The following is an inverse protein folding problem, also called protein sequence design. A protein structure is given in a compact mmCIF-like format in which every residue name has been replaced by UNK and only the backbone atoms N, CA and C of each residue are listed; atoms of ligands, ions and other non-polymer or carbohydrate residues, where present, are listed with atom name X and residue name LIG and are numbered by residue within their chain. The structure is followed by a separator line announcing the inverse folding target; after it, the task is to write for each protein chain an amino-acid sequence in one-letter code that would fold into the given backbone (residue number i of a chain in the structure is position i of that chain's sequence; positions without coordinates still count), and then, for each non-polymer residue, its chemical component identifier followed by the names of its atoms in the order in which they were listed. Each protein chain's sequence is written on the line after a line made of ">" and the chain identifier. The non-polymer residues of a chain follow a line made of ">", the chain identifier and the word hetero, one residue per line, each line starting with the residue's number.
data_IF_146183555016
#
_entry.id   IF_146183555016
#
_cell.length_a   1.000
_cell.length_b   1.000
_cell.length_c   1.000
_cell.angle_alpha   90.00
_cell.angle_beta   90.00
_cell.angle_gamma   90.00
#
_symmetry.space_group_name_H-M   'P 1'
#
loop_
_entity.id
_entity.type
_entity.pdbx_description
1 polymer ?
#
# COMPACT_ATOMS: atom_id res chain seq x y z
N UNK A 1 18.23 0.00 24.75
CA UNK A 1 19.59 -0.57 23.50
C UNK A 1 20.61 -0.33 23.15
N UNK A 2 21.63 -1.19 23.42
CA UNK A 2 22.82 -0.42 23.57
C UNK A 2 23.76 -1.41 22.36
N UNK A 3 25.06 -0.49 21.68
CA UNK A 3 25.87 -1.00 20.48
C UNK A 3 27.34 -1.08 21.15
N UNK A 4 27.98 -1.96 21.36
CA UNK A 4 29.24 -2.16 21.44
C UNK A 4 30.10 -1.51 20.00
N UNK A 5 31.23 -1.02 20.40
CA UNK A 5 32.21 -0.64 19.67
C UNK A 5 33.25 -2.36 19.26
N UNK A 6 33.39 -2.39 18.22
CA UNK A 6 33.84 -4.05 17.84
C UNK A 6 35.59 -3.45 17.05
N UNK A 7 36.15 -4.07 18.45
CA UNK A 7 37.75 -4.21 18.42
C UNK A 7 38.17 -4.56 17.29
N UNK A 8 38.79 -4.13 16.57
CA UNK A 8 39.46 -4.45 14.99
C UNK A 8 40.36 -5.69 15.20
N UNK A 9 41.25 -5.51 16.33
CA UNK A 9 42.32 -7.09 16.82
C UNK A 9 41.65 -8.17 17.26
N UNK A 10 39.99 -8.13 17.23
CA UNK A 10 39.47 -9.28 18.00
C UNK A 10 38.60 -10.34 16.31
N UNK A 11 38.68 -9.73 15.28
CA UNK A 11 38.54 -10.17 14.14
C UNK A 11 39.16 -11.12 13.97
N UNK A 12 38.24 -12.55 13.47
CA UNK A 12 38.45 -13.65 12.71
C UNK A 12 38.64 -13.25 11.21
N UNK A 13 40.14 -13.78 11.38
CA UNK A 13 40.83 -13.73 9.85
C UNK A 13 39.95 -14.18 8.76
N UNK A 14 39.60 -12.97 7.86
CA UNK A 14 39.19 -13.36 6.51
C UNK A 14 37.67 -12.55 7.10
N UNK A 15 37.25 -12.69 8.33
CA UNK A 15 35.64 -11.67 8.26
C UNK A 15 35.68 -10.47 7.91
N UNK A 16 35.10 -10.42 6.93
CA UNK A 16 34.50 -8.56 7.14
C UNK A 16 32.95 -8.53 7.75
N UNK A 17 32.80 -7.55 8.73
CA UNK A 17 31.45 -6.59 9.29
C UNK A 17 31.08 -5.97 8.53
N UNK A 18 29.90 -5.83 8.21
CA UNK A 18 29.40 -4.90 6.80
C UNK A 18 28.38 -4.48 7.72
N UNK A 19 27.84 -3.12 7.76
CA UNK A 19 26.55 -2.54 7.76
C UNK A 19 25.35 -2.98 6.86
N UNK A 20 24.68 -3.57 7.96
CA UNK A 20 23.23 -3.89 7.45
C UNK A 20 22.72 -2.96 6.51
N UNK A 21 22.57 -1.78 6.83
CA UNK A 21 21.62 -1.10 5.60
C UNK A 21 22.70 -0.24 4.47
N UNK A 22 24.05 -0.62 4.29
CA UNK A 22 25.17 0.26 3.18
C UNK A 22 26.12 -0.62 2.84
N UNK A 23 26.38 -1.82 3.81
CA UNK A 23 27.71 -2.32 3.27
C UNK A 23 28.98 -2.23 3.56
N UNK A 24 28.91 -0.62 3.66
CA UNK A 24 30.09 -0.43 4.24
C UNK A 24 30.43 -1.00 5.41
N UNK A 25 32.12 -1.07 6.06
CA UNK A 25 32.99 -1.55 6.78
C UNK A 25 32.25 -1.42 8.13
N UNK A 26 31.68 -2.19 9.05
CA UNK A 26 30.95 -1.74 10.57
C UNK A 26 31.86 -1.43 11.48
N UNK A 27 31.61 -0.70 12.48
CA UNK A 27 32.26 -0.20 14.05
C UNK A 27 31.32 -0.26 14.95
N UNK A 28 30.21 -0.93 14.99
CA UNK A 28 29.16 -1.24 16.27
C UNK A 28 28.65 -2.39 15.76
N UNK A 29 28.54 -3.21 16.65
CA UNK A 29 27.69 -4.61 17.05
C UNK A 29 26.59 -4.04 18.18
N UNK A 30 25.39 -5.00 17.39
CA UNK A 30 24.66 -4.47 18.45
C UNK A 30 24.28 -5.73 19.73
N UNK A 31 23.50 -5.63 20.81
CA UNK A 31 24.03 -6.22 21.72
C UNK A 31 23.16 -7.21 22.00
N UNK A 32 21.75 -7.01 21.40
CA UNK A 32 20.65 -7.98 21.31
C UNK A 32 20.90 -9.39 20.46
N UNK A 33 21.08 -9.11 18.83
CA UNK A 33 21.45 -9.46 17.92
C UNK A 33 22.82 -9.89 16.99
N UNK A 34 23.03 -10.39 16.19
CA UNK A 34 24.26 -10.94 15.80
C UNK A 34 24.01 -9.32 14.48
N UNK A 35 24.24 -8.19 14.40
CA UNK A 35 23.89 -7.84 13.63
C UNK A 35 25.26 -6.41 13.67
N UNK A 36 25.34 -5.73 12.52
CA UNK A 36 26.86 -4.76 12.77
C UNK A 36 26.78 -3.54 11.91
N UNK A 37 26.96 -2.60 12.22
CA UNK A 37 26.47 -1.38 11.89
C UNK A 37 27.51 -0.53 11.72
N UNK A 38 27.83 0.83 11.03
CA UNK A 38 28.63 1.29 10.45
C UNK A 38 28.66 2.80 11.72
N UNK A 39 27.68 3.13 11.92
CA UNK A 39 27.49 4.41 12.86
C UNK A 39 26.15 4.17 13.92
N UNK A 40 25.88 5.05 14.71
CA UNK A 40 24.79 5.15 15.50
C UNK A 40 24.16 5.17 15.38
N UNK A 41 23.47 6.19 13.82
CA UNK A 41 22.63 6.63 13.11
C UNK A 41 21.75 5.35 12.39
N UNK A 42 22.36 4.78 11.39
CA UNK A 42 22.02 3.19 10.71
C UNK A 42 21.70 2.29 11.85
N UNK A 43 22.29 2.35 12.93
CA UNK A 43 21.79 1.87 14.18
C UNK A 43 20.32 2.37 14.60
N UNK A 44 20.20 2.80 14.76
CA UNK A 44 18.60 3.43 15.31
C UNK A 44 17.57 3.06 13.90
N UNK A 45 18.22 3.67 13.26
CA UNK A 45 16.94 3.45 11.67
C UNK A 45 16.93 2.23 11.60
N UNK A 46 18.04 0.90 11.83
CA UNK A 46 17.47 -0.43 11.40
C UNK A 46 16.47 -0.75 12.72
N UNK A 47 17.23 -0.05 14.03
CA UNK A 47 16.68 -0.70 15.01
C UNK A 47 14.82 -0.26 15.20
N UNK A 48 14.47 1.25 14.73
CA UNK A 48 13.51 1.30 14.78
C UNK A 48 12.64 0.91 13.86
N UNK A 49 12.98 0.91 12.85
CA UNK A 49 12.35 0.56 11.29
C UNK A 49 12.51 -1.38 11.33
N UNK A 50 13.22 -2.24 11.45
CA UNK A 50 11.97 -3.58 11.74
C UNK A 50 12.96 -4.11 12.88
N UNK A 51 14.53 -3.76 13.29
CA UNK A 51 15.10 -5.29 13.90
C UNK A 51 14.42 -5.39 15.13
N UNK A 52 13.66 -4.55 16.30
CA UNK A 52 12.94 -4.66 17.17
C UNK A 52 11.64 -5.60 16.89
N UNK A 53 11.09 -5.84 16.08
CA UNK A 53 10.19 -6.71 15.24
C UNK A 53 10.73 -8.01 14.98
N UNK A 54 12.32 -8.43 14.54
CA UNK A 54 12.84 -9.40 13.76
C UNK A 54 14.33 -10.23 14.68
N UNK A 55 14.25 -9.10 16.16
CA UNK A 55 15.63 -9.43 16.70
C UNK A 55 15.83 -11.09 17.27
N UNK A 56 14.91 -11.89 17.81
CA UNK A 56 15.25 -13.13 17.84
C UNK A 56 15.13 -14.01 16.50
N UNK A 57 14.52 -13.88 15.32
CA UNK A 57 14.22 -14.63 14.46
C UNK A 57 16.29 -14.27 13.83
N UNK A 58 16.48 -12.98 13.73
CA UNK A 58 17.49 -12.33 13.31
C UNK A 58 18.48 -13.25 14.30
N UNK A 59 18.65 -13.35 15.15
CA UNK A 59 19.46 -13.81 15.99
C UNK A 59 19.48 -15.56 15.63
N UNK A 60 18.10 -16.38 15.66
CA UNK A 60 18.14 -17.49 15.23
C UNK A 60 18.61 -18.27 13.61
N UNK A 61 18.48 -17.43 12.90
CA UNK A 61 19.07 -17.32 11.30
C UNK A 61 20.35 -17.52 11.35
N UNK A 62 21.21 -16.51 12.40
CA UNK A 62 22.33 -16.34 12.56
C UNK A 62 23.46 -17.91 13.14
N UNK A 63 22.53 -18.23 14.05
CA UNK A 63 23.37 -19.34 14.87
C UNK A 63 23.73 -20.15 14.12
N UNK A 64 24.88 -20.42 14.57
CA UNK A 64 25.82 -21.73 13.90
C UNK A 64 25.81 -23.10 14.82
N UNK A 65 25.30 -23.87 13.99
CA UNK A 65 24.69 -25.43 14.65
C UNK A 65 26.17 -25.92 15.61
N UNK A 66 25.73 -26.09 16.82
CA UNK A 66 26.88 -26.48 17.87
C UNK A 66 27.71 -27.87 17.57
N UNK A 67 26.90 -28.73 16.70
CA UNK A 67 26.65 -29.90 16.51
C UNK A 67 26.70 -30.37 14.80
N UNK A 68 27.49 -31.41 14.22
CA UNK A 68 27.27 -31.79 13.20
C UNK A 68 26.24 -32.90 13.22
N UNK A 69 24.95 -32.66 12.54
CA UNK A 69 24.08 -33.61 12.88
C UNK A 69 23.96 -34.44 11.33
N UNK A 70 23.17 -35.50 11.53
CA UNK A 70 23.21 -36.71 10.30
C UNK A 70 22.99 -35.72 8.92
N UNK A 71 22.47 -36.26 7.93
CA UNK A 71 22.27 -34.94 6.36
C UNK A 71 20.62 -34.92 6.63
N UNK A 72 19.97 -36.11 7.28
CA UNK A 72 18.47 -35.89 7.08
C UNK A 72 18.37 -34.70 7.96
N UNK A 73 18.74 -34.17 9.36
CA UNK A 73 18.31 -33.55 10.27
C UNK A 73 19.30 -31.97 9.69
N UNK A 74 20.10 -32.30 9.34
CA UNK A 74 20.56 -31.16 8.35
C UNK A 74 19.58 -30.69 7.17
N UNK A 75 18.55 -31.41 6.55
CA UNK A 75 18.02 -30.91 5.43
C UNK A 75 16.67 -30.30 6.45
N UNK A 76 16.09 -31.35 7.63
CA UNK A 76 14.90 -30.55 8.02
C UNK A 76 15.19 -29.49 8.75
N UNK A 77 16.54 -28.81 9.54
CA UNK A 77 16.86 -27.66 9.83
C UNK A 77 16.77 -26.41 8.24
N UNK A 78 17.13 -26.81 7.66
CA UNK A 78 17.66 -26.26 6.53
C UNK A 78 15.65 -25.55 5.89
N UNK A 79 15.10 -26.61 5.91
CA UNK A 79 13.90 -26.13 5.44
C UNK A 79 12.98 -26.00 6.83
N UNK A 80 13.50 -25.55 7.89
CA UNK A 80 12.91 -24.74 8.78
C UNK A 80 13.37 -23.68 8.43
N UNK A 81 14.55 -22.96 8.52
CA UNK A 81 15.38 -21.78 8.17
C UNK A 81 14.26 -21.13 7.14
N UNK A 82 14.63 -21.75 6.15
CA UNK A 82 14.09 -21.41 4.75
C UNK A 82 12.53 -20.96 5.39
N UNK A 83 11.78 -21.67 6.17
CA UNK A 83 10.08 -21.38 6.41
C UNK A 83 10.33 -19.49 7.54
N UNK A 84 11.15 -19.78 8.20
CA UNK A 84 11.26 -18.66 9.11
C UNK A 84 11.87 -17.46 8.37
N UNK A 85 12.77 -17.46 7.47
CA UNK A 85 13.12 -16.71 6.61
C UNK A 85 11.58 -15.70 5.61
N UNK A 86 11.00 -17.07 5.47
CA UNK A 86 9.77 -16.38 4.47
C UNK A 86 8.90 -15.52 5.32
N UNK A 87 8.35 -16.52 6.79
CA UNK A 87 8.27 -15.64 7.71
C UNK A 87 8.44 -13.78 8.19
N UNK A 88 9.79 -13.95 8.26
CA UNK A 88 10.44 -12.59 8.90
C UNK A 88 10.47 -11.74 7.45
N UNK A 89 10.40 -12.21 6.13
CA UNK A 89 10.31 -11.45 5.12
C UNK A 89 8.93 -11.05 4.74
N UNK A 90 7.66 -11.05 4.99
CA UNK A 90 5.99 -10.94 5.06
C UNK A 90 6.41 -9.79 6.19
N UNK A 91 6.74 -9.78 7.65
CA UNK A 91 7.01 -8.74 8.63
C UNK A 91 8.02 -7.77 8.05
N UNK A 92 9.05 -8.21 7.27
CA UNK A 92 9.75 -6.61 6.47
C UNK A 92 8.63 -6.20 5.56
N UNK A 93 8.46 -6.84 4.57
CA UNK A 93 7.05 -6.18 3.59
C UNK A 93 6.20 -5.57 4.43
N UNK A 94 5.14 -6.13 5.50
CA UNK A 94 4.36 -5.32 5.80
C UNK A 94 4.76 -3.92 6.76
N UNK A 95 5.93 -4.25 7.48
CA UNK A 95 6.39 -3.30 7.90
C UNK A 95 7.18 -1.71 7.19
N UNK A 96 7.69 -2.17 6.09
CA UNK A 96 8.29 -1.07 5.27
C UNK A 96 6.64 -0.46 4.33
N UNK A 97 5.84 -0.98 3.77
CA UNK A 97 4.31 -1.27 3.30
C UNK A 97 3.59 0.02 4.72
N UNK A 98 3.79 0.20 6.02
CA UNK A 98 3.10 0.81 6.77
C UNK A 98 3.65 1.94 7.10
N UNK A 99 5.26 1.64 7.57
CA UNK A 99 6.48 3.16 7.50
C UNK A 99 6.01 4.08 6.06
N UNK A 100 5.58 3.32 4.51
CA UNK A 100 5.30 4.15 3.83
C UNK A 100 4.53 5.15 3.82
N UNK A 101 2.92 4.54 4.06
CA UNK A 101 1.90 5.06 4.65
C UNK A 101 1.16 6.66 5.40
N UNK A 102 2.65 5.57 6.43
CA UNK A 102 2.93 6.99 7.16
C UNK A 102 4.15 8.46 7.10
N UNK A 103 4.19 7.93 5.92
CA UNK A 103 5.24 9.16 5.38
C UNK A 103 7.09 8.87 5.76
N UNK A 104 7.36 7.88 6.72
CA UNK A 104 8.12 7.65 7.59
C UNK A 104 9.17 6.82 6.57
N UNK A 105 9.31 7.89 5.47
CA UNK A 105 10.23 6.53 4.44
C UNK A 105 11.91 6.21 4.81
N UNK A 106 12.03 6.95 5.81
CA UNK A 106 13.76 6.71 6.13
C UNK A 106 13.97 5.67 7.50
N UNK A 107 12.34 5.42 7.78
CA UNK A 107 12.23 3.92 8.84
C UNK A 107 11.87 3.17 8.03
N UNK A 108 11.10 3.33 6.89
CA UNK A 108 10.54 1.88 5.82
C UNK A 108 11.88 1.14 5.21
N UNK A 109 13.27 1.87 5.02
CA UNK A 109 14.73 1.75 4.07
C UNK A 109 14.83 -0.14 4.65
N UNK A 110 15.54 -0.23 5.88
CA UNK A 110 15.70 -1.41 6.81
C UNK A 110 14.76 -2.23 6.11
N UNK A 111 13.37 -2.44 6.66
CA UNK A 111 12.44 -3.19 6.71
C UNK A 111 12.38 -3.59 4.91
N UNK A 112 12.68 -2.61 3.92
CA UNK A 112 12.74 -3.07 2.67
C UNK A 112 13.88 -3.78 2.41
N UNK A 113 14.81 -3.34 3.04
CA UNK A 113 16.42 -3.90 2.29
C UNK A 113 16.31 -5.24 2.88
N UNK A 114 16.06 -5.81 4.32
CA UNK A 114 16.06 -7.06 4.93
C UNK A 114 14.83 -8.11 4.39
N UNK A 115 14.34 -7.21 3.70
CA UNK A 115 12.72 -8.27 2.86
C UNK A 115 13.68 -8.55 2.06
N UNK A 116 14.46 -7.23 0.66
CA UNK A 116 14.86 -8.13 -0.27
C UNK A 116 16.06 -8.88 0.17
N UNK A 117 16.84 -9.09 1.10
CA UNK A 117 18.19 -9.73 1.43
C UNK A 117 17.09 -11.55 1.67
N UNK A 118 16.46 -11.57 2.40
CA UNK A 118 15.80 -12.59 2.82
C UNK A 118 14.98 -13.42 1.48
N UNK A 119 14.55 -12.64 0.55
CA UNK A 119 14.46 -12.88 -0.69
C UNK A 119 14.69 -13.65 -1.89
N UNK A 120 16.34 -12.94 -1.63
CA UNK A 120 17.30 -13.59 -2.40
C UNK A 120 17.64 -14.65 -1.53
N UNK A 121 17.68 -15.11 -0.46
CA UNK A 121 18.24 -16.25 0.32
C UNK A 121 17.48 -16.94 -0.02
N UNK A 122 15.87 -17.04 -0.05
CA UNK A 122 15.09 -18.15 -0.35
C UNK A 122 14.76 -18.41 -1.44
N UNK A 123 14.45 -17.39 -2.48
CA UNK A 123 13.89 -17.48 -3.95
C UNK A 123 15.47 -17.35 -5.21
N UNK A 124 16.44 -16.79 -4.61
CA UNK A 124 17.53 -16.64 -5.73
C UNK A 124 17.46 -15.18 -6.32
N UNK A 125 18.89 -14.79 -6.83
CA UNK A 125 18.56 -13.24 -7.50
C UNK A 125 17.86 -12.75 -8.37
N UNK A 126 17.25 -13.89 -9.03
CA UNK A 126 16.94 -14.27 -10.48
C UNK A 126 15.25 -13.85 -10.60
N UNK A 127 14.60 -14.60 -9.01
CA UNK A 127 13.29 -14.55 -9.02
C UNK A 127 12.54 -13.36 -8.92
N UNK A 128 11.19 -13.33 -9.81
CA UNK A 128 9.85 -12.49 -9.71
C UNK A 128 9.79 -11.94 -8.20
N UNK A 129 9.80 -12.50 -7.24
CA UNK A 129 9.61 -12.62 -5.78
C UNK A 129 10.19 -11.44 -5.10
N UNK A 130 11.65 -11.17 -6.01
CA UNK A 130 12.57 -9.84 -5.21
C UNK A 130 11.95 -8.49 -5.65
N UNK A 131 11.03 -8.51 -6.57
CA UNK A 131 10.32 -7.43 -7.40
C UNK A 131 9.72 -6.60 -6.57
N UNK A 132 8.81 -7.25 -5.77
CA UNK A 132 8.08 -6.57 -4.41
C UNK A 132 9.14 -5.72 -3.36
N UNK A 133 10.13 -6.26 -3.26
CA UNK A 133 10.97 -5.71 -2.75
C UNK A 133 11.64 -4.15 -3.46
N UNK A 134 12.01 -4.83 -4.18
CA UNK A 134 13.04 -3.45 -4.84
C UNK A 134 11.73 -2.33 -4.87
N UNK A 135 10.39 -2.39 -5.38
CA UNK A 135 9.44 -1.09 -5.34
C UNK A 135 9.13 -0.65 -3.76
N UNK A 136 9.35 -1.39 -3.12
CA UNK A 136 9.49 -0.78 -1.60
C UNK A 136 10.37 0.34 -1.72
N UNK A 137 11.95 -0.16 -1.92
CA UNK A 137 12.92 0.34 -1.61
C UNK A 137 12.94 1.78 -2.39
N UNK A 138 12.27 1.58 -3.86
CA UNK A 138 12.56 2.40 -4.79
C UNK A 138 11.04 3.48 -4.21
N UNK A 139 10.33 3.44 -3.33
CA UNK A 139 9.04 4.15 -2.98
C UNK A 139 9.80 4.93 -1.86
N UNK A 140 10.56 4.31 -1.21
CA UNK A 140 11.47 4.63 0.68
C UNK A 140 12.50 5.41 -0.39
N UNK A 141 13.34 5.48 -1.38
CA UNK A 141 14.23 5.97 -1.83
C UNK A 141 13.62 7.55 -2.67
N UNK A 142 12.36 7.43 -2.90
CA UNK A 142 11.78 8.12 -3.85
C UNK A 142 11.11 9.51 -2.87
N UNK A 143 10.65 8.89 -1.75
CA UNK A 143 10.12 9.90 -0.72
C UNK A 143 10.80 10.49 -0.31
N UNK A 144 12.52 10.14 -0.10
CA UNK A 144 13.23 10.58 0.16
C UNK A 144 13.87 11.89 -0.68
N UNK A 145 13.46 11.85 -1.96
CA UNK A 145 14.08 12.14 -2.60
C UNK A 145 15.44 11.48 -3.78
N UNK A 146 15.79 10.88 -3.09
CA UNK A 146 16.96 10.13 -3.77
C UNK A 146 16.72 9.45 -5.29
N UNK A 147 16.34 10.14 -6.10
CA UNK A 147 16.31 9.99 -7.60
C UNK A 147 17.31 8.75 -8.22
N UNK A 148 18.19 9.10 -8.15
CA UNK A 148 19.46 8.32 -8.45
C UNK A 148 19.06 6.58 -8.04
N UNK A 149 18.56 6.54 -6.56
CA UNK A 149 18.78 5.02 -6.10
C UNK A 149 17.85 4.44 -6.14
N UNK A 150 16.19 5.24 -6.49
CA UNK A 150 15.09 4.91 -6.80
C UNK A 150 15.14 4.23 -8.54
N UNK A 151 16.10 5.09 -9.13
CA UNK A 151 16.17 4.45 -10.86
C UNK A 151 17.27 3.13 -10.99
N UNK A 152 18.21 2.72 -9.91
CA UNK A 152 18.65 1.76 -9.89
C UNK A 152 17.83 0.57 -9.46
N UNK A 153 16.86 0.82 -8.23
CA UNK A 153 16.20 0.09 -7.97
C UNK A 153 15.12 -0.59 -8.64
N UNK A 154 14.59 0.30 -9.73
CA UNK A 154 13.36 -0.03 -10.37
C UNK A 154 14.22 -0.41 -11.88
N UNK A 155 15.01 -0.14 -12.19
CA UNK A 155 16.01 -0.62 -13.14
C UNK A 155 16.38 -2.04 -13.01
N UNK A 156 16.73 -2.52 -11.58
CA UNK A 156 16.88 -4.14 -11.24
C UNK A 156 15.59 -4.57 -11.29
N UNK A 157 14.43 -4.12 -10.99
CA UNK A 157 13.36 -5.23 -10.30
C UNK A 157 12.94 -4.73 -12.01
N UNK A 158 12.77 -4.11 -13.34
CA UNK A 158 12.13 -3.82 -14.24
C UNK A 158 13.74 -5.00 -15.49
N UNK A 159 14.48 -5.21 -15.00
CA UNK A 159 15.61 -6.20 -15.68
C UNK A 159 14.79 -7.38 -15.29
N UNK A 160 14.48 -7.95 -13.97
CA UNK A 160 13.98 -8.96 -13.51
C UNK A 160 12.55 -9.52 -14.33
N UNK A 161 11.74 -8.69 -13.85
CA UNK A 161 10.44 -8.66 -14.83
C UNK A 161 10.62 -8.85 -16.65
N UNK A 162 11.68 -8.54 -17.29
CA UNK A 162 11.86 -8.57 -18.48
C UNK A 162 12.26 -9.84 -18.70
N UNK A 163 13.54 -10.74 -17.94
CA UNK A 163 14.06 -12.17 -18.28
C UNK A 163 12.70 -13.12 -18.07
N UNK A 164 11.53 -12.76 -16.86
CA UNK A 164 10.66 -13.89 -16.50
C UNK A 164 9.60 -13.60 -17.45
N UNK A 165 9.66 -12.74 -18.47
CA UNK A 165 8.36 -12.64 -19.25
C UNK A 165 7.67 -13.92 -19.67
N UNK A 166 8.55 -15.19 -19.76
CA UNK A 166 7.98 -16.32 -20.64
C UNK A 166 7.50 -17.32 -19.49
N UNK A 167 6.84 -16.91 -18.37
CA UNK A 167 5.55 -17.13 -17.23
C UNK A 167 4.43 -15.85 -17.40
N UNK A 168 4.00 -15.50 -18.23
CA UNK A 168 3.35 -14.30 -17.91
C UNK A 168 1.58 -14.77 -17.49
N UNK A 169 1.55 -14.83 -16.02
CA UNK A 169 0.35 -15.16 -15.34
C UNK A 169 -0.11 -13.45 -14.99
N UNK A 170 -1.48 -13.89 -14.47
CA UNK A 170 -2.10 -12.75 -13.85
C UNK A 170 -1.14 -11.59 -12.79
N UNK A 171 -0.18 -12.27 -11.89
CA UNK A 171 0.79 -11.47 -10.73
C UNK A 171 1.37 -11.10 -11.92
N UNK A 172 2.11 -11.03 -12.91
CA UNK A 172 3.31 -10.62 -13.72
C UNK A 172 2.51 -9.14 -14.25
N UNK A 173 1.53 -9.35 -14.70
CA UNK A 173 0.97 -7.99 -14.66
C UNK A 173 0.86 -6.76 -14.13
N UNK A 174 0.32 -7.32 -12.55
CA UNK A 174 0.38 -6.68 -11.90
C UNK A 174 1.73 -5.60 -10.94
N UNK A 175 2.44 -6.96 -11.20
CA UNK A 175 4.04 -6.42 -10.82
C UNK A 175 4.68 -5.23 -12.12
N UNK A 176 4.14 -5.45 -13.20
CA UNK A 176 4.38 -4.54 -14.24
C UNK A 176 3.58 -3.07 -14.37
N UNK A 177 2.32 -3.32 -14.04
CA UNK A 177 1.65 -2.30 -13.68
C UNK A 177 2.21 -1.65 -12.15
N UNK A 178 2.52 -1.80 -11.18
CA UNK A 178 2.90 -0.81 -9.97
C UNK A 178 4.78 -0.61 -10.44
N UNK A 179 5.27 -1.25 -11.24
CA UNK A 179 6.59 -0.49 -11.87
C UNK A 179 6.66 -0.11 -12.42
N UNK A 180 5.71 0.48 -13.67
CA UNK A 180 5.17 1.42 -14.33
C UNK A 180 5.08 3.00 -13.68
N UNK A 181 3.88 2.59 -12.96
CA UNK A 181 3.43 3.15 -11.68
C UNK A 181 4.64 4.33 -11.14
N UNK A 182 5.70 3.77 -10.58
CA UNK A 182 7.19 3.90 -10.21
C UNK A 182 7.72 4.75 -10.78
N UNK A 183 7.88 3.98 -11.96
CA UNK A 183 8.59 4.63 -13.37
C UNK A 183 8.29 6.41 -13.55
N UNK A 184 6.91 6.18 -13.93
CA UNK A 184 6.02 7.58 -13.85
C UNK A 184 6.33 8.42 -12.40
N UNK A 185 6.41 8.28 -11.26
CA UNK A 185 6.33 9.06 -10.43
C UNK A 185 7.64 9.63 -10.24
N UNK A 186 9.08 8.55 -10.61
CA UNK A 186 10.37 8.97 -10.80
C UNK A 186 10.44 10.23 -11.79
N UNK A 187 9.85 9.91 -12.92
CA UNK A 187 10.09 10.96 -14.44
C UNK A 187 9.49 12.38 -13.99
N UNK A 188 8.30 12.09 -12.83
CA UNK A 188 7.54 13.46 -12.41
C UNK A 188 8.64 13.87 -11.74
N UNK A 189 8.97 13.72 -10.48
CA UNK A 189 10.00 13.93 -9.82
C UNK A 189 11.45 14.49 -10.68
N UNK A 190 11.71 13.70 -11.57
CA UNK A 190 13.23 14.50 -12.83
C UNK A 190 12.23 15.34 -13.49
N UNK A 191 11.45 15.91 -13.78
CA UNK A 191 10.77 16.84 -14.71
C UNK A 191 10.41 16.85 -16.38
N UNK A 192 10.39 15.26 -16.36
CA UNK A 192 10.49 14.15 -17.37
C UNK A 192 8.89 14.34 -17.55
N UNK A 193 7.92 14.78 -18.11
CA UNK A 193 6.59 15.30 -17.64
C UNK A 193 5.96 13.59 -18.73
N UNK A 194 6.64 14.06 -20.06
CA UNK A 194 6.40 13.22 -21.18
C UNK A 194 6.31 11.66 -21.11
N UNK A 195 7.59 11.42 -20.35
CA UNK A 195 7.92 10.26 -20.07
C UNK A 195 7.46 9.94 -18.77
N UNK A 196 7.13 10.39 -17.74
CA UNK A 196 5.75 10.32 -16.59
C UNK A 196 4.37 9.93 -17.40
N UNK A 197 4.30 10.67 -18.30
CA UNK A 197 2.59 10.09 -19.35
C UNK A 197 2.67 8.86 -19.73
N UNK A 198 3.94 8.53 -20.45
CA UNK A 198 3.74 7.30 -20.84
C UNK A 198 3.83 5.79 -20.34
N UNK A 199 4.28 6.18 -18.95
CA UNK A 199 4.51 4.76 -17.74
C UNK A 199 3.20 4.79 -17.19
N UNK A 200 2.76 5.89 -17.19
CA UNK A 200 1.34 5.71 -16.02
C UNK A 200 0.19 5.39 -17.38
N UNK A 201 0.53 5.82 -18.82
CA UNK A 201 -0.46 5.29 -19.63
C UNK A 201 0.00 3.65 -19.90
N UNK A 202 0.80 3.07 -19.94
CA UNK A 202 0.97 1.93 -19.77
C UNK A 202 0.56 1.01 -18.39
N UNK A 203 0.68 1.88 -17.35
CA UNK A 203 0.23 1.20 -15.89
C UNK A 203 -1.79 0.91 -16.31
N UNK A 204 -2.45 2.08 -17.15
CA UNK A 204 -3.26 2.53 -17.38
C UNK A 204 -3.69 0.89 -18.35
N UNK A 205 -2.82 0.63 -18.92
CA UNK A 205 -3.26 -0.32 -20.49
C UNK A 205 -3.11 -1.45 -19.20
N UNK A 206 -2.23 -1.81 -18.77
CA UNK A 206 -2.33 -3.36 -18.34
C UNK A 206 -3.41 -3.02 -17.10
N UNK A 207 -3.33 -2.09 -15.94
CA UNK A 207 -5.06 -2.17 -15.17
C UNK A 207 -6.33 -2.54 -15.45
N UNK A 208 -6.40 -1.48 -16.47
CA UNK A 208 -7.61 -1.67 -17.28
C UNK A 208 -7.84 -2.74 -18.63
N UNK A 209 -6.95 -3.34 -18.54
CA UNK A 209 -6.59 -4.63 -19.43
C UNK A 209 -6.93 -5.83 -18.02
N UNK A 210 -6.97 -5.79 -17.04
CA UNK A 210 -7.00 -7.08 -16.46
C UNK A 210 -8.18 -6.80 -15.54
N UNK A 211 -8.97 -5.49 -15.08
CA UNK A 211 -9.81 -5.33 -14.48
C UNK A 211 -11.13 -4.17 -15.05
N UNK A 212 -10.87 -3.75 -15.50
CA UNK A 212 -11.65 -3.06 -17.22
C UNK A 212 -11.28 -1.00 -16.80
N UNK A 213 -11.44 -0.81 -17.49
CA UNK A 213 -11.36 1.11 -17.49
C UNK A 213 -11.90 1.61 -16.11
N UNK A 214 -12.96 0.95 -16.47
CA UNK A 214 -14.33 1.81 -14.71
C UNK A 214 -13.47 1.24 -13.82
N UNK A 215 -12.91 0.16 -13.28
CA UNK A 215 -12.43 -0.41 -12.45
C UNK A 215 -11.91 0.37 -11.13
N UNK A 216 -12.42 0.72 -9.51
CA UNK A 216 -11.07 1.53 -8.61
C UNK A 216 -9.81 1.01 -8.68
N UNK A 217 -9.37 -0.36 -8.81
CA UNK A 217 -8.02 -0.27 -9.45
C UNK A 217 -7.41 0.61 -10.26
N UNK A 218 -8.02 0.43 -11.77
CA UNK A 218 -8.00 1.23 -12.91
C UNK A 218 -7.62 2.84 -12.39
N UNK A 219 -8.31 3.29 -11.34
CA UNK A 219 -7.96 4.92 -10.96
C UNK A 219 -6.90 5.54 -10.49
N UNK A 220 -5.62 5.16 -9.63
CA UNK A 220 -4.63 5.52 -9.50
C UNK A 220 -4.01 6.02 -10.59
N UNK A 221 -3.78 5.17 -11.98
CA UNK A 221 -3.17 6.05 -13.01
C UNK A 221 -3.73 7.03 -13.68
N UNK A 222 -5.16 7.34 -14.04
CA UNK A 222 -5.86 8.35 -13.99
C UNK A 222 -5.20 9.53 -13.24
N UNK A 223 -5.41 9.17 -12.10
CA UNK A 223 -5.42 10.37 -10.96
C UNK A 223 -3.81 10.74 -10.98
N UNK A 224 -2.43 9.72 -11.18
CA UNK A 224 -1.60 10.31 -11.23
C UNK A 224 -1.09 11.03 -13.10
N UNK A 225 -1.57 10.79 -13.94
CA UNK A 225 -1.83 11.67 -15.04
C UNK A 225 -2.43 12.47 -14.61
N UNK A 226 -3.83 13.05 -14.05
CA UNK A 226 -3.90 14.44 -13.69
C UNK A 226 -3.15 15.26 -12.95
N UNK A 227 -1.94 14.66 -11.69
CA UNK A 227 -0.99 15.07 -11.20
C UNK A 227 0.38 15.81 -12.47
N UNK A 228 0.51 14.83 -13.56
CA UNK A 228 1.67 14.99 -14.43
C UNK A 228 0.39 16.76 -14.64
N UNK A 229 -0.24 16.77 -15.35
CA UNK A 229 -1.03 17.51 -16.34
C UNK A 229 -1.08 18.61 -15.58
N UNK A 230 -1.60 18.34 -14.45
CA UNK A 230 -1.34 20.17 -13.03
C UNK A 230 -0.12 20.35 -12.82
N UNK A 231 0.74 19.62 -12.72
CA UNK A 231 2.62 20.25 -12.48
C UNK A 231 2.99 20.63 -14.08
N UNK A 232 2.17 20.22 -15.51
CA UNK A 232 2.40 21.06 -16.58
C UNK A 232 2.00 22.49 -17.03
N UNK A 233 0.62 22.94 -16.06
CA UNK A 233 -0.14 24.05 -16.04
C UNK A 233 -1.14 23.73 -16.95
N UNK A 234 -1.63 22.30 -17.65
CA UNK A 234 -2.73 22.30 -18.38
C UNK A 234 -3.92 21.84 -17.52
N UNK A 235 -4.13 22.49 -16.93
CA UNK A 235 -5.00 22.36 -15.80
C UNK A 235 -6.99 21.88 -16.71
N UNK A 236 -7.30 22.26 -17.57
CA UNK A 236 -8.53 21.83 -18.24
C UNK A 236 -8.16 19.89 -18.27
N UNK A 237 -6.97 19.47 -18.85
CA UNK A 237 -6.74 18.14 -18.89
C UNK A 237 -6.60 17.35 -17.76
N UNK A 238 -6.04 18.32 -16.78
CA UNK A 238 -6.14 17.60 -14.91
C UNK A 238 -7.06 17.19 -14.24
N UNK A 239 -8.47 18.03 -14.65
CA UNK A 239 -9.70 18.35 -14.22
C UNK A 239 -10.28 17.12 -15.11
N UNK A 240 -10.28 17.12 -16.33
CA UNK A 240 -11.04 15.73 -17.04
C UNK A 240 -10.17 14.19 -16.57
N UNK A 241 -9.27 13.97 -16.14
CA UNK A 241 -8.49 13.02 -15.53
C UNK A 241 -9.21 12.96 -13.83
N UNK A 242 -8.75 13.93 -12.83
CA UNK A 242 -9.76 14.27 -11.72
C UNK A 242 -11.10 13.54 -11.63
N UNK A 243 -11.80 14.03 -12.86
CA UNK A 243 -13.39 13.65 -13.02
C UNK A 243 -13.79 12.62 -13.09
N UNK A 244 -12.52 11.87 -13.97
CA UNK A 244 -12.72 10.14 -14.35
C UNK A 244 -12.26 9.72 -12.92
N UNK A 245 -11.38 10.00 -12.16
CA UNK A 245 -11.37 8.91 -10.91
C UNK A 245 -12.58 9.78 -9.96
N UNK A 246 -12.80 10.63 -10.02
CA UNK A 246 -14.42 10.22 -9.32
C UNK A 246 -15.34 9.83 -9.48
N UNK A 247 -15.88 9.83 -10.78
CA UNK A 247 -16.40 8.90 -11.44
C UNK A 247 -16.54 7.52 -11.29
N UNK A 248 -15.03 6.84 -11.27
CA UNK A 248 -14.82 5.76 -11.46
C UNK A 248 -15.08 4.90 -9.61
N UNK A 249 -14.71 5.78 -8.71
CA UNK A 249 -15.01 5.77 -7.47
C UNK A 249 -16.06 5.77 -7.30
N UNK A 250 -17.48 6.87 -7.71
CA UNK A 250 -18.43 7.20 -6.99
C UNK A 250 -19.13 6.02 -8.02
N UNK A 251 -18.88 5.07 -9.01
CA UNK A 251 -19.71 3.94 -9.81
C UNK A 251 -19.41 3.09 -8.69
N UNK A 252 -18.16 2.55 -8.39
CA UNK A 252 -17.80 1.44 -7.38
C UNK A 252 -18.70 1.63 -6.47
N UNK A 253 -18.84 2.81 -5.40
CA UNK A 253 -19.38 2.60 -4.12
C UNK A 253 -20.69 2.61 -3.88
N UNK A 254 -21.50 3.16 -5.56
CA UNK A 254 -23.08 3.07 -5.77
C UNK A 254 -23.39 1.45 -5.95
N UNK A 255 -22.66 0.94 -6.36
CA UNK A 255 -22.80 -0.37 -6.88
C UNK A 255 -22.51 -1.37 -5.60
N UNK A 256 -21.36 -1.11 -4.61
CA UNK A 256 -20.91 -1.66 -3.33
C UNK A 256 -22.50 -1.39 -2.31
N UNK A 257 -23.32 -0.14 -2.14
CA UNK A 257 -23.83 -0.30 -1.20
C UNK A 257 -25.58 -1.10 -1.73
N UNK A 258 -25.85 -0.21 -3.08
CA UNK A 258 -26.93 -0.96 -3.90
C UNK A 258 -27.15 -2.79 -4.01
N UNK A 259 -25.69 -3.26 -3.36
CA UNK A 259 -25.76 -4.84 -3.35
C UNK A 259 -25.97 -5.53 -1.66
N UNK A 260 -25.97 -4.32 -0.57
CA UNK A 260 -26.01 -4.38 0.13
C UNK A 260 -24.33 -4.96 0.63
N UNK A 261 -23.48 -4.75 0.49
CA UNK A 261 -22.27 -5.07 0.57
C UNK A 261 -21.80 -3.82 1.77
N UNK A 262 -22.37 -2.95 2.02
CA UNK A 262 -22.56 -1.44 2.71
C UNK A 262 -21.39 -1.68 3.97
N UNK A 263 -22.04 -2.64 4.96
CA UNK A 263 -22.03 -3.26 5.98
C UNK A 263 -20.26 -2.92 5.83
N UNK A 264 -19.97 -2.21 7.23
CA UNK A 264 -18.62 -1.77 7.06
C UNK A 264 -17.78 -3.11 7.34
N UNK A 265 -16.24 -3.06 7.00
CA UNK A 265 -15.64 -4.29 7.36
C UNK A 265 -15.52 -4.48 8.78
N UNK A 266 -15.30 -3.56 9.67
CA UNK A 266 -15.32 -3.95 11.03
C UNK A 266 -16.75 -4.46 11.48
N UNK A 267 -17.93 -4.32 10.96
CA UNK A 267 -19.56 -5.02 11.26
C UNK A 267 -19.77 -5.93 10.47
N UNK A 268 -19.48 -6.68 9.27
CA UNK A 268 -19.52 -7.85 8.41
C UNK A 268 -18.37 -9.29 9.46
N UNK A 269 -17.58 -8.47 9.99
CA UNK A 269 -16.63 -9.91 11.20
C UNK A 269 -17.15 -9.23 12.62
N UNK A 270 -18.28 -8.84 13.09
CA UNK A 270 -18.96 -8.91 13.99
C UNK A 270 -20.66 -9.87 14.30
N UNK A 271 -20.88 -10.01 12.60
CA UNK A 271 -22.51 -10.25 11.96
C UNK A 271 -22.57 -11.45 11.45
N UNK A 272 -22.04 -12.72 12.48
CA UNK A 272 -22.63 -13.82 11.57
C UNK A 272 -21.81 -15.43 12.07
N UNK A 273 -22.00 -15.40 13.79
CA UNK A 273 -22.13 -17.20 14.15
C UNK A 273 -22.94 -16.78 15.21
N UNK A 274 -23.91 -17.47 15.72
CA UNK A 274 -24.66 -17.47 16.86
C UNK A 274 -23.26 -18.97 17.28
N UNK A 275 -22.85 -18.61 18.55
CA UNK A 275 -22.09 -20.07 19.21
C UNK A 275 -20.59 -20.45 18.65
N UNK A 276 -19.89 -19.50 18.28
CA UNK A 276 -18.50 -20.04 18.94
C UNK A 276 -17.50 -18.99 19.74
N UNK A 277 -17.22 -19.70 20.82
CA UNK A 277 -16.09 -18.49 21.63
C UNK A 277 -14.74 -18.35 20.37
N UNK A 278 -14.44 -17.33 20.90
CA UNK A 278 -13.32 -16.25 20.43
C UNK A 278 -12.47 -17.36 20.90
N UNK A 279 -11.72 -17.73 19.33
CA UNK A 279 -10.72 -18.53 19.61
C UNK A 279 -9.45 -17.02 19.28
N UNK A 280 -8.51 -17.19 20.20
CA UNK A 280 -7.35 -15.68 19.97
C UNK A 280 -6.59 -15.52 18.83
N UNK A 281 -7.40 -14.70 18.34
CA UNK A 281 -6.63 -14.07 17.60
C UNK A 281 -4.95 -13.80 17.24
N UNK A 282 -4.63 -14.82 17.34
CA UNK A 282 -2.96 -14.92 16.76
C UNK A 282 -2.68 -15.00 15.79
N UNK A 283 -2.12 -14.06 14.69
CA UNK A 283 -1.12 -14.17 13.29
C UNK A 283 -2.07 -14.25 12.23
N UNK A 284 -1.29 -13.95 11.18
CA UNK A 284 -1.42 -13.83 9.78
C UNK A 284 -2.57 -12.87 9.05
N UNK A 285 -1.98 -11.54 8.75
CA UNK A 285 -2.56 -11.01 8.12
C UNK A 285 -1.14 -10.51 7.05
N UNK A 286 -0.69 -11.61 6.26
CA UNK A 286 0.28 -10.77 5.22
C UNK A 286 0.09 -10.47 4.12
N UNK A 287 0.67 -9.21 3.66
CA UNK A 287 0.37 -8.51 2.76
C UNK A 287 1.02 -8.77 1.39
N UNK A 288 1.48 -10.29 1.16
CA UNK A 288 1.98 -11.12 -0.33
C UNK A 288 0.78 -12.19 -0.17
N UNK A 289 0.70 -12.73 0.54
CA UNK A 289 -0.26 -14.40 0.10
C UNK A 289 -1.49 -14.09 -0.40
N UNK A 290 -1.97 -12.51 -0.72
CA UNK A 290 -3.34 -12.64 -1.97
C UNK A 290 -3.37 -12.59 -2.81
N UNK A 291 -2.01 -12.79 -3.46
CA UNK A 291 -1.19 -12.97 -4.94
C UNK A 291 -1.41 -14.44 -5.73
N UNK A 292 -1.64 -15.45 -4.72
CA UNK A 292 -1.48 -16.93 -5.05
C UNK A 292 -2.24 -17.74 -4.21
N UNK A 293 -3.44 -18.07 -4.74
CA UNK A 293 -4.72 -18.85 -4.66
C UNK A 293 -5.60 -18.76 -3.51
N UNK A 294 -6.95 -18.04 -4.14
CA UNK A 294 -7.99 -18.42 -3.35
C UNK A 294 -8.52 -19.72 -4.71
N UNK A 295 -8.10 -20.78 -4.02
CA UNK A 295 -8.88 -22.13 -4.36
C UNK A 295 -10.55 -21.96 -3.77
N UNK A 296 -11.06 -21.49 -4.21
CA UNK A 296 -12.62 -21.49 -3.95
C UNK A 296 -13.25 -22.26 -5.07
N UNK A 297 -13.01 -23.22 -5.59
CA UNK A 297 -14.12 -24.17 -6.35
C UNK A 297 -15.41 -23.84 -5.02
N UNK A 298 -16.47 -22.80 -5.77
CA UNK A 298 -17.47 -23.06 -5.71
C UNK A 298 -17.96 -21.58 -4.90
N UNK A 299 -17.26 -20.56 -5.04
CA UNK A 299 -18.34 -19.02 -4.61
C UNK A 299 -18.34 -18.28 -5.74
N UNK A 300 -19.35 -17.84 -6.00
CA UNK A 300 -19.93 -17.19 -7.23
C UNK A 300 -18.91 -15.75 -7.58
N UNK A 301 -18.84 -15.66 -8.73
CA UNK A 301 -17.80 -14.78 -10.13
C UNK A 301 -17.63 -13.36 -10.10
N UNK A 302 -18.69 -12.58 -8.97
CA UNK A 302 -19.31 -11.90 -9.16
C UNK A 302 -18.96 -10.30 -8.60
N UNK A 303 -17.97 -10.15 -7.81
CA UNK A 303 -17.93 -9.11 -6.61
C UNK A 303 -16.59 -9.36 -6.30
N UNK A 304 -15.45 -8.25 -6.57
CA UNK A 304 -14.41 -8.21 -6.31
C UNK A 304 -14.10 -7.19 -5.08
N UNK A 305 -14.16 -7.24 -3.35
CA UNK A 305 -13.70 -6.62 -2.74
C UNK A 305 -12.47 -6.07 -2.65
N UNK A 306 -12.43 -4.24 -2.74
CA UNK A 306 -11.09 -3.68 -2.46
C UNK A 306 -10.65 -4.29 -1.13
N UNK A 307 -8.86 -4.55 -1.00
CA UNK A 307 -7.97 -4.75 -0.19
C UNK A 307 -8.17 -3.19 0.93
N UNK A 308 -7.70 -3.31 1.87
CA UNK A 308 -7.59 -2.45 2.86
C UNK A 308 -6.54 -1.36 2.27
N UNK A 309 -5.77 -1.59 1.85
CA UNK A 309 -4.27 -1.02 1.20
C UNK A 309 -5.33 -0.08 0.14
N UNK A 310 -5.85 -0.68 -1.13
CA UNK A 310 -6.43 -0.22 -2.03
C UNK A 310 -7.36 0.93 -1.37
N UNK A 311 -7.91 0.39 -0.53
CA UNK A 311 -9.50 1.71 0.14
C UNK A 311 -8.22 2.63 0.63
N UNK A 312 -7.26 2.65 1.16
CA UNK A 312 -6.12 3.52 1.95
C UNK A 312 -6.06 4.72 0.84
N UNK A 313 -5.17 4.40 -0.24
CA UNK A 313 -5.04 4.64 -1.68
C UNK A 313 -6.03 5.41 -2.17
N UNK A 314 -7.21 4.97 -1.91
CA UNK A 314 -8.73 5.72 -2.70
C UNK A 314 -8.88 6.85 -1.90
N UNK A 315 -8.69 6.62 -0.54
CA UNK A 315 -8.72 7.74 0.45
C UNK A 315 -7.83 8.80 0.03
N UNK A 316 -6.49 8.80 -0.22
CA UNK A 316 -5.78 9.40 -0.16
C UNK A 316 -5.65 9.88 -1.52
N UNK A 317 -6.22 9.49 -2.50
CA UNK A 317 -6.18 9.87 -4.04
C UNK A 317 -7.25 10.94 -3.88
N UNK A 318 -8.49 10.97 -3.00
CA UNK A 318 -10.02 11.51 -3.42
C UNK A 318 -9.65 12.79 -1.97
N UNK A 319 -8.65 12.83 -1.11
CA UNK A 319 -8.25 13.89 -0.63
C UNK A 319 -7.22 14.55 -1.17
N UNK A 320 -6.17 14.34 -1.90
CA UNK A 320 -5.88 15.00 -2.60
C UNK A 320 -6.38 15.92 -3.59
N UNK A 321 -7.22 15.21 -4.61
CA UNK A 321 -8.34 15.89 -5.46
C UNK A 321 -8.96 16.88 -4.77
N UNK A 322 -10.03 16.58 -3.72
CA UNK A 322 -10.76 17.72 -2.95
C UNK A 322 -9.74 19.10 -2.69
N UNK A 323 -8.34 18.46 -1.92
CA UNK A 323 -7.62 19.92 -2.05
C UNK A 323 -7.31 20.55 -3.41
N UNK A 324 -6.77 20.13 -4.43
CA UNK A 324 -6.61 20.62 -5.65
C UNK A 324 -7.69 21.91 -6.01
N UNK A 325 -9.27 20.94 -5.48
CA UNK A 325 -10.40 21.65 -6.46
C UNK A 325 -10.48 22.85 -5.58
N UNK A 326 -10.24 22.85 -3.98
CA UNK A 326 -10.76 23.80 -3.01
C UNK A 326 -9.89 24.73 -3.30
N UNK A 327 -8.56 24.69 -3.47
CA UNK A 327 -7.37 25.51 -4.15
C UNK A 327 -7.39 26.32 -5.30
N UNK A 328 -8.21 25.70 -6.48
CA UNK A 328 -9.22 26.34 -7.60
C UNK A 328 -9.94 26.87 -7.10
N UNK A 329 -11.35 26.95 -6.42
CA UNK A 329 -11.81 27.40 -6.22
C UNK A 329 -11.61 28.98 -5.26
N UNK A 330 -10.58 28.70 -4.08
CA UNK A 330 -10.21 29.76 -3.94
C UNK A 330 -9.18 30.86 -5.12
N UNK A 331 -9.41 30.38 -6.11
CA UNK A 331 -8.61 31.05 -7.06
C UNK A 331 -9.96 31.48 -8.16
N UNK A 332 -10.85 31.55 -7.81
CA UNK A 332 -12.16 31.51 -8.80
C UNK A 332 -12.16 30.68 -10.40
N UNK A 333 -11.36 29.42 -10.37
CA UNK A 333 -10.79 28.92 -11.32
C UNK A 333 -12.01 27.33 -11.44
N UNK A 334 -12.13 27.12 -10.37
CA UNK A 334 -13.24 25.86 -10.02
C UNK A 334 -14.64 26.22 -9.79
N UNK A 335 -15.29 25.55 -10.68
CA UNK A 335 -16.75 24.66 -9.93
C UNK A 335 -16.78 25.03 -8.89
N UNK A 336 -17.91 25.26 -7.59
CA UNK A 336 -18.49 24.72 -6.56
C UNK A 336 -18.85 23.80 -6.76
N UNK A 337 -19.38 22.90 -7.89
CA UNK A 337 -19.69 21.73 -8.09
C UNK A 337 -18.69 20.71 -7.50
N UNK A 338 -17.64 20.46 -8.42
CA UNK A 338 -16.59 19.69 -8.31
C UNK A 338 -15.75 19.19 -6.92
N UNK A 339 -16.02 20.59 -6.31
CA UNK A 339 -15.41 20.11 -5.06
C UNK A 339 -16.70 19.67 -4.20
N UNK A 340 -17.81 20.18 -4.65
CA UNK A 340 -19.10 19.26 -3.62
C UNK A 340 -19.42 17.65 -4.15
N UNK A 341 -18.90 17.43 -5.49
CA UNK A 341 -18.74 15.64 -6.14
C UNK A 341 -17.83 14.81 -5.22
N UNK A 342 -16.35 15.57 -4.90
CA UNK A 342 -15.41 15.15 -4.40
C UNK A 342 -15.80 15.00 -2.89
N UNK A 343 -16.15 15.92 -1.98
CA UNK A 343 -16.70 15.84 -0.34
C UNK A 343 -17.85 14.65 -0.47
N UNK A 344 -18.86 15.04 -1.58
CA UNK A 344 -19.78 13.38 -1.29
C UNK A 344 -18.73 12.40 -1.64
N UNK A 345 -18.39 12.44 -2.15
CA UNK A 345 -17.52 10.55 -2.74
C UNK A 345 -16.19 10.04 -1.60
N UNK A 346 -15.79 11.26 -1.29
CA UNK A 346 -14.75 10.99 -0.16
C UNK A 346 -15.76 10.63 1.03
N UNK A 347 -16.89 11.51 1.38
CA UNK A 347 -17.40 11.21 2.08
C UNK A 347 -17.99 9.72 3.08
N UNK A 348 -18.51 9.10 1.57
CA UNK A 348 -19.04 7.31 1.40
C UNK A 348 -17.95 6.77 1.35
N UNK A 349 -16.80 7.04 0.99
CA UNK A 349 -15.39 6.33 1.45
C UNK A 349 -14.71 6.19 2.31
N UNK A 350 -14.89 7.36 3.22
CA UNK A 350 -14.51 7.16 4.86
C UNK A 350 -15.67 6.31 5.65
N UNK A 351 -17.09 6.31 5.60
CA UNK A 351 -18.08 5.54 6.15
C UNK A 351 -17.78 4.63 5.55
N UNK A 352 -17.62 4.05 5.03
CA UNK A 352 -17.30 3.12 4.23
C UNK A 352 -16.39 2.16 4.89
N UNK A 353 -14.76 2.50 5.05
CA UNK A 353 -14.22 2.45 5.74
C UNK A 353 -13.89 2.66 6.89
N UNK A 354 -15.02 2.96 7.48
CA UNK A 354 -14.91 3.48 9.16
C UNK A 354 -14.06 4.27 9.39
N UNK A 355 -13.44 5.19 9.01
CA UNK A 355 -12.44 5.97 8.71
C UNK A 355 -12.54 7.69 9.02
N UNK A 356 -12.18 7.89 10.08
CA UNK A 356 -12.16 9.80 10.29
C UNK A 356 -13.92 9.74 10.28
N UNK A 357 -14.55 9.22 10.98
CA UNK A 357 -16.02 9.90 10.46
C UNK A 357 -16.46 11.37 11.07
N UNK A 358 -15.80 12.00 12.10
CA UNK A 358 -16.27 13.14 12.20
C UNK A 358 -16.19 13.81 11.10
N UNK A 359 -15.12 13.76 10.03
CA UNK A 359 -14.68 14.42 9.14
C UNK A 359 -15.85 13.78 8.03
N UNK A 360 -16.14 12.86 7.81
CA UNK A 360 -16.86 12.10 6.46
C UNK A 360 -18.15 12.92 6.76
N UNK A 361 -18.71 12.66 8.01
CA UNK A 361 -20.08 13.62 8.18
C UNK A 361 -19.85 15.34 7.79
N UNK A 362 -18.76 15.70 8.25
CA UNK A 362 -18.54 17.34 7.57
C UNK A 362 -18.71 17.31 6.24
N UNK A 363 -18.11 16.60 5.33
CA UNK A 363 -18.09 16.44 4.08
C UNK A 363 -19.35 16.34 3.57
N UNK A 364 -20.11 15.38 3.94
CA UNK A 364 -21.29 14.85 3.63
C UNK A 364 -22.33 16.26 3.85
N UNK A 365 -22.15 16.70 5.03
CA UNK A 365 -22.97 18.08 5.11
C UNK A 365 -22.81 19.10 3.66
N UNK A 366 -22.00 19.43 3.96
CA UNK A 366 -21.11 20.64 2.95
C UNK A 366 -21.52 20.06 1.54
N UNK A 367 -21.70 19.20 1.20
CA UNK A 367 -22.03 18.66 -0.29
C UNK A 367 -23.50 19.06 -0.30
N UNK A 368 -24.32 18.07 0.70
CA UNK A 368 -25.68 18.21 1.02
C UNK A 368 -26.38 19.60 0.82
N UNK A 369 -25.68 20.72 1.42
CA UNK A 369 -25.90 22.31 1.29
C UNK A 369 -25.48 22.58 0.19
N UNK A 370 -24.64 22.02 -0.76
CA UNK A 370 -24.80 22.52 -1.87
C UNK A 370 -25.43 22.17 -2.61
N UNK A 371 -25.64 21.27 -2.97
CA UNK A 371 -27.05 20.34 -3.62
C UNK A 371 -28.36 20.96 -3.56
N UNK A 372 -28.69 21.14 -2.20
CA UNK A 372 -29.39 21.66 -2.03
C UNK A 372 -30.02 23.36 -2.67
N UNK A 373 -28.72 23.85 -2.41
CA UNK A 373 -29.20 25.52 -3.09
C UNK A 373 -29.06 25.91 -4.38
N UNK A 374 -28.91 24.79 -5.31
CA UNK A 374 -28.90 24.70 -6.75
C UNK A 374 -29.08 24.05 -7.72
N UNK A 375 -30.92 23.89 -6.65
CA UNK A 375 -32.07 23.36 -7.58
C UNK A 375 -32.05 23.03 -9.19
N UNK A 376 -31.82 24.42 -9.84
CA UNK A 376 -31.65 24.28 -11.47
C UNK A 376 -30.45 24.15 -12.37
N UNK A 377 -29.52 23.14 -11.62
CA UNK A 377 -28.29 23.06 -12.80
C UNK A 377 -28.61 21.69 -13.38
N UNK A 378 -28.77 21.25 -14.55
CA UNK A 378 -29.04 20.55 -15.46
C UNK A 378 -27.85 19.18 -15.52
N UNK A 379 -27.05 19.06 -14.31
CA UNK A 379 -26.08 18.13 -14.34
C UNK A 379 -26.04 17.46 -13.44
N UNK A 380 -26.87 16.05 -13.07
CA UNK A 380 -27.01 14.89 -12.16
C UNK A 380 -27.31 15.66 -10.79
N UNK A 381 -27.49 16.54 -10.52
CA UNK A 381 -27.82 16.80 -9.00
C UNK A 381 -29.01 16.38 -8.42
N UNK A 382 -30.47 16.06 -9.17
CA UNK A 382 -31.01 15.47 -8.47
C UNK A 382 -31.16 14.10 -7.99
N UNK A 383 -30.06 13.38 -9.35
CA UNK A 383 -30.17 12.06 -9.18
C UNK A 383 -29.26 11.49 -7.60
N UNK A 384 -27.87 12.65 -7.39
CA UNK A 384 -26.88 12.84 -6.52
C UNK A 384 -27.61 13.03 -5.12
N UNK A 385 -28.45 14.42 -5.27
CA UNK A 385 -29.33 14.48 -4.05
C UNK A 385 -30.18 13.48 -3.86
N UNK A 386 -30.56 12.71 -4.56
CA UNK A 386 -31.74 11.28 -4.15
C UNK A 386 -30.61 10.66 -3.48
N UNK A 387 -29.36 9.97 -3.93
CA UNK A 387 -28.60 9.21 -3.53
C UNK A 387 -27.81 9.88 -2.21
N UNK A 388 -27.66 10.80 -1.77
CA UNK A 388 -27.34 11.45 -0.77
C UNK A 388 -28.30 11.28 0.37
N UNK A 389 -29.58 11.62 0.04
CA UNK A 389 -30.79 11.30 0.94
C UNK A 389 -30.74 10.17 1.51
N UNK A 390 -30.58 9.17 0.58
CA UNK A 390 -30.47 7.72 0.58
C UNK A 390 -29.78 6.79 1.39
N UNK A 391 -28.76 7.28 1.02
CA UNK A 391 -27.35 6.70 1.75
C UNK A 391 -27.13 7.20 3.08
N UNK A 392 -27.81 8.71 2.89
CA UNK A 392 -27.56 9.50 4.88
C UNK A 392 -28.30 8.31 5.63
N UNK A 393 -29.52 7.95 5.36
CA UNK A 393 -30.47 6.87 6.11
C UNK A 393 -29.98 5.84 6.49
N UNK A 394 -28.93 5.39 5.67
CA UNK A 394 -28.33 3.91 5.77
C UNK A 394 -27.17 3.72 6.75
N UNK A 395 -26.46 5.45 6.43
CA UNK A 395 -25.08 5.42 7.26
C UNK A 395 -25.54 5.78 8.28
N UNK A 396 -26.45 6.87 8.98
CA UNK A 396 -27.22 6.77 9.66
C UNK A 396 -27.73 5.67 10.97
N UNK A 397 -28.44 5.15 10.11
CA UNK A 397 -29.25 3.71 10.74
C UNK A 397 -27.70 2.93 12.07
N UNK A 398 -26.97 2.30 10.48
CA UNK A 398 -25.53 2.03 11.35
C UNK A 398 -24.58 2.46 12.39
N UNK A 399 -24.44 3.63 12.57
CA UNK A 399 -23.90 4.76 13.74
C UNK A 399 -24.61 4.87 15.09
N UNK A 400 -25.83 4.74 14.79
CA UNK A 400 -26.66 4.79 16.22
C UNK A 400 -26.73 3.37 16.79
N UNK A 401 -26.02 3.03 17.93
CA UNK A 401 -26.48 1.79 18.83
C UNK A 401 -27.55 1.45 18.90
N UNK A 402 -28.08 -0.26 18.68
CA UNK A 402 -28.81 -0.45 18.53
C UNK A 402 -29.80 -0.65 19.91
N UNK A 403 -31.09 0.10 20.35
CA UNK A 403 -31.25 -0.07 21.93
C UNK A 403 -31.42 -0.89 22.34
N UNK A 404 -30.82 -1.13 24.32
CA UNK A 404 -30.52 -2.46 24.60
C UNK A 404 -32.25 -3.32 24.51
N UNK A 405 -31.90 -4.36 24.43
CA UNK A 405 -33.92 -4.52 24.81
C UNK A 405 -33.86 -4.17 26.32
N UNK A 406 -35.30 -3.55 26.60
CA UNK A 406 -35.91 -3.25 27.32
C UNK A 406 -36.00 -4.49 27.95
N UNK A 407 -35.10 -4.32 29.57
CA UNK A 407 -35.18 -5.72 30.73
C UNK A 407 -36.78 -5.69 30.91
N UNK A 408 -37.70 -6.87 30.48
CA UNK A 408 -38.97 -7.26 31.03
C UNK A 408 -38.89 -8.18 31.97
#
# INVERSE_FOLDING_TARGET
>A
MSTTRINALSRPRGVRYECELCGKEAKLKCNECPTYYCGPEHFDQDWRGIRQHIVEDTALLREKPRTLGSDEERRKREAELIGIRGEVREICSETAQRALVQGEYYLAIPAALQSLKLSIEVHGPESTELVGSYLLLAECNLGLGRLQATEEFLGLGKWILLKSSKDAGVGHLALVSAMQRNFGRLYVAQGKYVEALRAFAEDCHQTSGRFGPSDPRTAPCYFHMGRVFQAMGEELKAKSFYGRVILIYSQWLENAIDNREWLPIALRRSGGLLGRRPVSIDRRYSAYEWMIETSCEGYDRTVVSLSPVELDECLDILGHILNHHQQQQAAGSERESDVARTQYVLSLMKFYTGKDLPMAQKYMVAADEYFQSNEGSTDNLEEMKAKTGHYRILLFDATTPAPLPCES
#
